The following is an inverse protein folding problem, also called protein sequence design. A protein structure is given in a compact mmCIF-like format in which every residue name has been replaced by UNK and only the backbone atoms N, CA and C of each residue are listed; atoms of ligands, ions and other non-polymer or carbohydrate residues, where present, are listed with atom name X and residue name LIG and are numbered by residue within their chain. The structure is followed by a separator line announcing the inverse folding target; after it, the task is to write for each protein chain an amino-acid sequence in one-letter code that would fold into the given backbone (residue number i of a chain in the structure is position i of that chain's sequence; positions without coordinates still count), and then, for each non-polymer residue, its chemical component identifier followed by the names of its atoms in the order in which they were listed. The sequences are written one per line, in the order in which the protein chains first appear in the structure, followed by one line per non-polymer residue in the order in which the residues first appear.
data_IF_675608295555
#
_entry.id   IF_675608295555
#
_cell.length_a   1.000
_cell.length_b   1.000
_cell.length_c   1.000
_cell.angle_alpha   90.00
_cell.angle_beta   90.00
_cell.angle_gamma   90.00
#
_symmetry.space_group_name_H-M   'P 1'
#
loop_
_entity.id
_entity.type
_entity.pdbx_description
1 polymer ?
#
# COMPACT_ATOMS: atom_id res chain seq x y z
N UNK A 1 15.87 19.22 32.76
CA UNK A 1 16.63 17.94 32.30
C UNK A 1 16.37 16.92 32.41
N UNK A 2 15.21 16.74 31.42
CA UNK A 2 14.49 15.45 31.43
C UNK A 2 13.24 14.72 30.08
N UNK A 3 13.80 15.58 29.23
CA UNK A 3 13.32 14.84 27.75
C UNK A 3 13.42 14.30 26.68
N UNK A 4 14.97 13.88 27.32
CA UNK A 4 15.54 13.23 25.81
C UNK A 4 15.55 11.45 25.98
N UNK A 5 15.35 11.08 27.43
CA UNK A 5 14.96 9.89 26.97
C UNK A 5 13.88 8.95 26.46
N UNK A 6 12.54 10.00 27.25
CA UNK A 6 11.43 9.64 26.37
C UNK A 6 11.00 9.93 25.04
N UNK A 7 12.11 10.74 24.05
CA UNK A 7 12.12 11.17 22.67
C UNK A 7 12.71 10.07 21.81
N UNK A 8 14.01 9.41 22.86
CA UNK A 8 14.22 7.96 22.38
C UNK A 8 13.75 6.88 22.38
N UNK A 9 12.99 6.81 23.30
CA UNK A 9 12.02 5.95 23.63
C UNK A 9 10.73 5.50 22.65
N UNK A 10 10.37 6.87 22.32
CA UNK A 10 9.23 7.07 20.87
C UNK A 10 9.90 6.90 19.94
N UNK A 11 11.10 7.70 19.44
CA UNK A 11 11.78 6.77 18.51
C UNK A 11 11.70 5.63 17.94
N UNK A 12 12.09 4.88 19.21
CA UNK A 12 12.45 3.45 19.18
C UNK A 12 11.08 2.89 18.78
N UNK A 13 10.00 2.86 19.16
CA UNK A 13 8.99 2.39 18.75
C UNK A 13 8.58 2.33 17.84
N UNK A 14 8.63 4.11 17.43
CA UNK A 14 8.13 4.51 15.88
C UNK A 14 9.05 3.58 15.11
N UNK A 15 9.95 3.17 15.16
CA UNK A 15 10.52 2.25 13.91
C UNK A 15 10.65 1.24 14.22
N UNK A 16 10.24 0.45 15.41
CA UNK A 16 9.78 -0.99 15.38
C UNK A 16 8.42 -1.12 14.66
N UNK A 17 7.73 -0.28 14.83
CA UNK A 17 6.21 -0.40 13.85
C UNK A 17 6.82 0.04 12.35
N UNK A 18 7.13 0.56 12.06
CA UNK A 18 7.57 0.65 10.49
C UNK A 18 8.36 -0.29 9.85
N UNK A 19 8.96 -1.29 11.21
CA UNK A 19 9.16 -2.25 10.53
C UNK A 19 8.34 -3.60 10.14
N UNK A 20 7.78 -3.75 11.71
CA UNK A 20 6.56 -4.40 11.71
C UNK A 20 5.43 -4.24 10.54
N UNK A 21 5.02 -3.38 10.05
CA UNK A 21 4.01 -2.78 9.32
C UNK A 21 4.44 -3.29 7.85
N UNK A 22 6.28 -3.14 7.69
CA UNK A 22 6.80 -3.49 6.31
C UNK A 22 6.59 -4.82 5.85
N UNK A 23 6.38 -5.89 7.58
CA UNK A 23 6.76 -7.20 6.94
C UNK A 23 5.56 -7.83 7.11
N UNK A 24 4.14 -7.10 7.74
CA UNK A 24 3.10 -7.45 7.32
C UNK A 24 1.86 -7.23 6.21
N UNK A 25 2.62 -5.71 6.04
CA UNK A 25 2.40 -5.33 4.63
C UNK A 25 2.58 -6.03 3.29
N UNK A 26 3.92 -6.29 3.47
CA UNK A 26 4.69 -7.45 2.47
C UNK A 26 3.79 -8.91 2.15
N UNK A 27 3.65 -9.13 3.41
CA UNK A 27 3.07 -10.58 3.58
C UNK A 27 1.76 -10.43 3.14
N UNK A 28 0.99 -9.36 3.33
CA UNK A 28 -0.49 -9.07 2.78
C UNK A 28 -0.17 -9.46 1.17
N UNK A 29 0.87 -8.42 0.62
CA UNK A 29 1.19 -8.38 -1.16
C UNK A 29 0.80 -10.23 -1.52
N UNK A 30 1.13 -10.56 -0.50
CA UNK A 30 1.21 -12.29 -1.23
C UNK A 30 -0.01 -12.51 -1.91
N UNK A 31 -1.72 -12.87 -1.04
CA UNK A 31 -2.41 -13.11 -1.52
C UNK A 31 -3.13 -12.35 -2.89
N UNK A 32 -3.38 -11.20 -3.27
CA UNK A 32 -3.66 -10.01 -4.34
C UNK A 32 -2.61 -10.19 -5.32
N UNK A 33 -1.38 -10.53 -4.91
CA UNK A 33 -0.20 -11.04 -6.54
C UNK A 33 -0.76 -12.15 -7.10
N UNK A 34 -0.54 -13.51 -5.65
CA UNK A 34 -1.02 -14.24 -6.23
C UNK A 34 -2.72 -14.55 -6.94
N UNK A 35 -3.64 -13.87 -6.57
CA UNK A 35 -5.03 -13.63 -7.30
C UNK A 35 -4.50 -13.02 -8.56
N UNK A 36 -4.05 -12.28 -9.02
CA UNK A 36 -3.62 -11.53 -10.17
C UNK A 36 -3.34 -12.23 -11.18
N UNK A 37 -2.36 -13.66 -10.65
CA UNK A 37 -1.90 -14.16 -11.46
C UNK A 37 -3.16 -15.45 -12.23
N UNK A 38 -3.86 -15.89 -11.29
CA UNK A 38 -4.87 -16.81 -11.58
C UNK A 38 -6.09 -15.94 -12.28
N UNK A 39 -6.15 -14.83 -11.97
CA UNK A 39 -7.91 -14.40 -12.89
C UNK A 39 -7.33 -14.09 -14.02
N UNK A 40 -8.37 -14.06 -15.35
CA UNK A 40 -8.34 -13.68 -16.59
C UNK A 40 -9.58 -12.67 -16.58
N UNK A 41 -10.30 -11.90 -15.71
CA UNK A 41 -11.00 -11.00 -16.25
C UNK A 41 -10.75 -9.58 -15.62
N UNK A 42 -11.58 -8.76 -16.27
CA UNK A 42 -11.35 -7.03 -15.64
C UNK A 42 -11.00 -6.96 -14.33
N UNK A 43 -11.38 -8.08 -12.55
CA UNK A 43 -10.85 -8.70 -12.02
C UNK A 43 -9.22 -8.78 -11.35
N UNK A 44 -8.94 -8.72 -12.87
CA UNK A 44 -7.47 -8.97 -12.93
C UNK A 44 -6.41 -7.72 -12.63
N UNK A 45 -6.96 -6.72 -13.07
CA UNK A 45 -6.74 -5.07 -13.30
C UNK A 45 -7.14 -4.46 -12.05
N UNK A 46 -7.37 -4.90 -11.19
CA UNK A 46 -7.98 -4.69 -10.07
C UNK A 46 -7.08 -5.23 -8.64
N UNK A 47 -6.83 -6.72 -8.96
CA UNK A 47 -5.99 -7.41 -8.29
C UNK A 47 -4.46 -6.72 -7.98
N UNK A 48 -4.08 -6.45 -9.78
CA UNK A 48 -3.00 -6.38 -10.04
C UNK A 48 -2.08 -4.62 -9.26
N UNK A 49 -3.39 -3.54 -9.66
CA UNK A 49 -3.29 -2.29 -9.06
C UNK A 49 -3.32 -2.39 -7.41
N UNK A 50 -4.03 -3.06 -6.71
CA UNK A 50 -4.28 -3.44 -5.31
C UNK A 50 -2.93 -4.22 -4.91
N UNK A 51 -2.17 -4.91 -5.42
CA UNK A 51 -0.88 -5.22 -5.24
C UNK A 51 0.31 -4.64 -5.33
N UNK A 52 0.29 -4.01 -6.33
CA UNK A 52 1.08 -2.66 -6.54
C UNK A 52 0.88 -1.72 -5.35
N UNK A 53 -0.45 -1.57 -4.81
CA UNK A 53 -0.45 -0.43 -4.21
C UNK A 53 0.14 -1.40 -2.46
N UNK A 54 0.16 -2.38 -2.03
CA UNK A 54 0.49 -2.61 -0.75
C UNK A 54 2.08 -2.98 -1.16
N UNK A 55 2.57 -3.03 -1.87
CA UNK A 55 3.90 -3.25 -2.11
C UNK A 55 5.15 -1.68 -2.11
N UNK A 56 4.27 -0.71 -2.76
CA UNK A 56 4.62 0.68 -2.87
C UNK A 56 4.57 0.90 -1.34
N UNK A 57 3.39 0.66 -0.76
CA UNK A 57 3.40 1.07 1.02
C UNK A 57 3.78 0.08 1.43
N UNK A 58 4.63 -1.06 1.13
CA UNK A 58 5.26 -1.86 2.55
C UNK A 58 6.79 -0.92 1.92
N UNK A 59 7.04 -0.46 0.75
CA UNK A 59 8.24 0.34 0.84
C UNK A 59 9.02 1.71 1.65
N UNK A 60 7.03 2.04 1.83
CA UNK A 60 7.25 3.47 2.53
C UNK A 60 7.40 2.93 3.86
N UNK A 61 7.15 1.73 4.39
CA UNK A 61 7.68 1.42 6.06
C UNK A 61 8.91 1.35 5.96
N UNK A 62 9.70 0.16 5.07
CA UNK A 62 10.60 -0.04 5.20
C UNK A 62 11.93 1.33 4.62
N UNK A 63 11.50 2.54 3.98
CA UNK A 63 12.26 3.31 3.71
C UNK A 63 12.38 4.24 5.15
N UNK A 64 10.97 4.42 5.64
CA UNK A 64 11.18 5.02 7.23
C UNK A 64 12.15 4.40 7.84
N UNK A 65 11.69 3.15 8.38
CA UNK A 65 12.66 1.26 9.04
C UNK A 65 14.20 2.53 8.38
N UNK A 66 14.80 2.39 7.64
CA UNK A 66 15.60 2.91 7.20
C UNK A 66 16.50 4.08 7.52
N UNK A 67 15.49 4.87 7.87
CA UNK A 67 15.79 6.67 7.93
C UNK A 67 15.84 7.53 6.90
N UNK A 68 15.40 7.18 5.92
CA UNK A 68 15.30 7.56 4.54
C UNK A 68 13.94 8.35 4.45
N UNK A 69 13.66 9.16 5.56
CA UNK A 69 12.09 10.34 5.73
C UNK A 69 11.71 10.65 4.87
N UNK A 70 12.70 11.19 3.56
CA UNK A 70 12.59 11.88 2.36
C UNK A 70 11.58 10.79 0.88
N UNK A 71 12.74 9.66 0.92
CA UNK A 71 11.68 8.35 0.26
C UNK A 71 10.68 7.98 0.88
N UNK A 72 11.12 7.68 1.81
CA UNK A 72 9.40 7.57 2.79
C UNK A 72 8.19 8.21 2.44
N UNK A 73 8.08 9.06 3.02
CA UNK A 73 7.22 10.28 3.71
C UNK A 73 6.93 10.81 1.96
N UNK A 74 7.72 11.30 1.32
CA UNK A 74 8.06 12.06 0.45
C UNK A 74 7.46 11.24 -0.99
N UNK A 75 8.23 10.30 -1.07
CA UNK A 75 8.20 9.40 -2.34
C UNK A 75 6.72 8.48 -2.63
N UNK A 76 7.96 7.69 -1.69
CA UNK A 76 6.58 6.01 -1.71
C UNK A 76 5.27 6.25 -1.00
N UNK A 77 4.96 7.01 -0.07
CA UNK A 77 3.80 7.47 0.31
C UNK A 77 2.73 8.33 -0.76
N UNK A 78 3.59 9.13 -1.15
CA UNK A 78 2.84 10.08 -2.60
C UNK A 78 2.31 9.19 -3.57
N UNK A 79 3.18 8.30 -3.72
CA UNK A 79 2.79 7.04 -5.37
C UNK A 79 1.89 6.27 -4.90
N UNK A 80 1.63 5.69 -3.52
CA UNK A 80 1.30 4.78 -2.74
C UNK A 80 -0.08 5.28 -2.82
N UNK A 81 -0.77 6.89 -2.74
CA UNK A 81 -2.11 7.09 -2.94
C UNK A 81 -2.21 7.40 -4.41
N UNK A 82 -1.77 7.60 -5.08
CA UNK A 82 -2.08 8.08 -6.79
C UNK A 82 -2.32 6.60 -6.97
N UNK A 83 -1.71 5.60 -6.87
CA UNK A 83 -1.84 3.81 -6.80
C UNK A 83 -3.42 3.73 -6.53
N UNK A 84 -3.75 4.35 -5.28
CA UNK A 84 -4.84 3.66 -4.84
C UNK A 84 -6.04 4.93 -5.67
N UNK A 85 -5.65 6.31 -5.75
CA UNK A 85 -6.53 6.95 -6.69
C UNK A 85 -7.12 6.17 -8.10
N UNK A 86 -6.04 5.71 -8.70
CA UNK A 86 -6.53 4.98 -9.93
C UNK A 86 -6.76 3.83 -9.40
N UNK A 87 -6.78 2.96 -8.45
CA UNK A 87 -7.64 1.80 -8.21
C UNK A 87 -9.23 2.02 -8.20
N UNK A 88 -9.45 3.34 -6.97
CA UNK A 88 -10.38 3.54 -7.16
C UNK A 88 -11.11 4.04 -8.29
N UNK A 89 -10.99 4.87 -8.90
CA UNK A 89 -11.68 5.21 -10.46
C UNK A 89 -11.59 3.47 -11.46
N UNK A 90 -10.86 2.86 -11.14
CA UNK A 90 -10.77 1.56 -12.27
C UNK A 90 -12.21 1.04 -11.35
N UNK A 91 -12.13 0.55 -10.15
CA UNK A 91 -13.19 0.35 -10.25
C UNK A 91 -14.53 0.53 -10.20
N UNK A 92 -14.82 2.26 -10.26
CA UNK A 92 -16.07 2.56 -9.97
C UNK A 92 -16.08 2.89 -12.00
N UNK A 93 -15.74 2.78 -12.36
CA UNK A 93 -15.79 2.16 -14.02
C UNK A 93 -16.38 0.70 -14.20
N UNK A 94 -15.72 -0.39 -13.42
CA UNK A 94 -15.93 -1.08 -14.06
C UNK A 94 -17.23 -1.86 -13.15
N UNK A 95 -17.64 -1.00 -11.88
CA UNK A 95 -18.72 -0.80 -11.09
C UNK A 95 -20.17 -0.64 -12.18
N UNK A 96 -20.04 0.64 -12.55
CA UNK A 96 -21.02 1.29 -13.94
C UNK A 96 -20.98 0.28 -15.04
N UNK A 97 -19.83 0.14 -15.66
CA UNK A 97 -20.36 -0.81 -16.76
C UNK A 97 -20.65 -2.20 -16.64
N UNK A 98 -20.15 -3.06 -15.76
CA UNK A 98 -21.70 -4.31 -15.14
C UNK A 98 -22.98 -4.27 -15.06
N UNK A 99 -23.01 -2.65 -14.36
CA UNK A 99 -24.74 -2.40 -14.24
C UNK A 99 -25.43 -2.09 -15.34
N UNK A 100 -24.84 -1.37 -16.46
CA UNK A 100 -25.11 -1.16 -17.61
C UNK A 100 -25.46 -2.37 -18.26
N UNK A 101 -24.68 -3.52 -18.26
CA UNK A 101 -24.99 -4.75 -19.14
C UNK A 101 -26.17 -5.77 -18.37
N UNK A 102 -26.21 -5.46 -17.37
CA UNK A 102 -27.41 -5.78 -17.14
C UNK A 102 -29.46 -5.48 -16.87
N UNK A 103 -29.11 -4.12 -17.20
CA UNK A 103 -29.78 -3.47 -17.45
C UNK A 103 -30.41 -3.17 -19.18
N UNK A 104 -30.10 -3.69 -20.09
CA UNK A 104 -30.26 -4.23 -21.35
C UNK A 104 -30.18 -5.61 -21.41
#
# INVERSE_FOLDING_TARGET
MSSEPKKLIKLFYENLLHLASAVIVFAAAIVPIYLSLRLKSNLRVLTVLLSLFIFIHGLYHLAYFAGEEVLGEGFFRTISIFVLIIFGTVFIYMARSKKEKLIV
#
